data_IF_406341273523
#
_entry.id   IF_406341273523
#
_cell.length_a   1.000
_cell.length_b   1.000
_cell.length_c   1.000
_cell.angle_alpha   90.00
_cell.angle_beta   90.00
_cell.angle_gamma   90.00
#
_symmetry.space_group_name_H-M   'P 1'
#
loop_
_entity.id
_entity.type
_entity.pdbx_description
1 polymer ?
#
# COMPACT_ATOMS: atom_id res chain seq x y z
N UNK A 1 44.82 3.41 54.42
CA UNK A 1 43.69 4.34 54.67
C UNK A 1 43.34 4.60 53.30
N UNK A 2 42.12 4.76 53.18
CA UNK A 2 41.30 5.54 53.62
C UNK A 2 40.30 6.47 52.66
N UNK A 3 39.84 6.89 52.43
CA UNK A 3 38.54 7.61 51.99
C UNK A 3 38.64 8.20 50.91
N UNK A 4 37.75 8.18 49.62
CA UNK A 4 36.98 9.49 49.58
C UNK A 4 35.66 8.25 48.68
N UNK A 5 34.90 8.18 48.98
CA UNK A 5 33.46 7.50 48.79
C UNK A 5 32.68 8.83 48.67
N UNK A 6 32.21 9.41 46.99
CA UNK A 6 31.18 10.75 47.10
C UNK A 6 29.84 9.70 46.42
N UNK A 7 28.95 9.97 47.87
CA UNK A 7 27.69 9.30 47.80
C UNK A 7 26.55 10.10 46.80
N UNK A 8 26.50 9.74 45.55
CA UNK A 8 25.27 10.86 45.02
C UNK A 8 24.10 9.61 45.42
N UNK A 9 23.28 10.44 45.74
CA UNK A 9 21.72 10.03 46.26
C UNK A 9 20.99 9.03 45.22
N UNK A 10 20.35 8.10 45.60
CA UNK A 10 18.84 7.44 44.74
C UNK A 10 18.32 8.14 43.64
N UNK A 11 17.89 8.58 42.45
CA UNK A 11 16.90 8.28 41.84
C UNK A 11 16.75 6.51 41.14
N UNK A 12 16.07 5.76 41.93
CA UNK A 12 15.89 4.50 41.47
C UNK A 12 14.71 4.59 40.67
N UNK A 13 14.57 5.10 39.72
CA UNK A 13 14.32 4.80 38.44
C UNK A 13 13.92 3.37 38.12
N UNK A 14 13.06 2.54 38.29
CA UNK A 14 13.25 1.09 37.48
C UNK A 14 13.52 1.50 35.87
N UNK A 15 14.51 1.40 35.31
CA UNK A 15 14.43 0.85 33.97
C UNK A 15 13.93 -0.30 33.81
N UNK A 16 12.75 -0.14 33.22
CA UNK A 16 12.60 -1.45 32.09
C UNK A 16 13.18 -1.76 31.24
N UNK A 17 14.10 -2.46 31.86
CA UNK A 17 15.58 -3.18 30.53
C UNK A 17 14.36 -3.80 29.51
N UNK A 18 13.32 -3.35 28.77
CA UNK A 18 13.01 -3.65 27.73
C UNK A 18 13.80 -4.79 26.66
N UNK A 19 13.82 -5.72 26.89
CA UNK A 19 14.80 -6.73 26.07
C UNK A 19 13.75 -6.66 25.05
N UNK A 20 13.44 -5.51 23.53
CA UNK A 20 12.90 -5.84 22.96
C UNK A 20 13.67 -6.70 21.74
N UNK A 21 13.79 -7.88 21.67
CA UNK A 21 14.11 -8.84 20.67
C UNK A 21 13.10 -8.92 19.79
N UNK A 22 12.67 -7.84 18.65
CA UNK A 22 11.89 -7.44 17.44
C UNK A 22 12.16 -8.57 16.40
N UNK A 23 11.65 -10.43 17.22
CA UNK A 23 12.13 -11.04 15.96
C UNK A 23 10.66 -11.79 15.80
N UNK A 24 9.39 -10.93 16.37
CA UNK A 24 8.12 -11.84 16.47
C UNK A 24 7.48 -10.85 16.22
N UNK A 25 6.29 -10.64 14.81
CA UNK A 25 5.46 -9.14 15.14
C UNK A 25 4.53 -9.56 16.07
N UNK A 26 4.53 -8.65 16.95
CA UNK A 26 3.16 -7.82 17.61
C UNK A 26 2.08 -7.83 16.66
N UNK A 27 1.34 -8.87 17.69
CA UNK A 27 -0.95 -8.68 17.21
C UNK A 27 -1.09 -9.18 18.37
N UNK A 28 -1.89 -7.67 18.80
CA UNK A 28 -2.61 -7.07 20.09
C UNK A 28 -3.33 -7.88 20.21
N UNK A 29 -3.57 -7.80 22.31
CA UNK A 29 -4.76 -8.19 22.49
C UNK A 29 -5.39 -9.16 22.48
N UNK A 30 -6.16 -9.97 23.68
CA UNK A 30 -6.51 -9.49 25.16
C UNK A 30 -6.89 -10.20 26.42
N UNK A 31 -6.68 -10.29 27.50
CA UNK A 31 -8.04 -10.86 28.32
C UNK A 31 -7.19 -12.21 29.15
N UNK A 32 -7.40 -11.77 30.42
CA UNK A 32 -7.07 -12.58 31.80
C UNK A 32 -7.90 -13.72 32.07
N UNK A 33 -7.38 -14.81 32.75
CA UNK A 33 -7.86 -15.57 33.75
C UNK A 33 -6.41 -16.03 34.77
N UNK A 34 -6.70 -15.97 35.95
CA UNK A 34 -5.71 -16.52 36.91
C UNK A 34 -6.98 -17.83 37.09
N UNK A 35 -6.05 -19.00 37.38
CA UNK A 35 -6.32 -20.59 38.00
C UNK A 35 -5.56 -20.82 38.42
N UNK A 36 -5.08 -20.95 40.15
CA UNK A 36 -3.94 -21.63 40.40
C UNK A 36 -4.59 -23.01 40.87
N UNK A 37 -3.49 -24.09 39.48
CA UNK A 37 -3.87 -25.52 40.15
C UNK A 37 -2.34 -25.99 40.24
N UNK A 38 -1.76 -26.36 41.26
CA UNK A 38 -0.29 -26.72 41.97
C UNK A 38 -0.51 -28.45 41.54
N UNK A 39 -0.20 -28.61 39.74
CA UNK A 39 -0.06 -30.11 39.87
C UNK A 39 1.18 -30.60 38.99
N UNK A 40 2.23 -31.01 39.36
CA UNK A 40 3.21 -31.30 38.74
C UNK A 40 2.89 -32.20 37.17
N UNK A 41 2.58 -31.28 36.14
CA UNK A 41 2.37 -31.52 34.92
C UNK A 41 3.50 -31.00 34.17
N UNK A 42 3.88 -32.65 33.43
CA UNK A 42 4.84 -32.71 31.97
C UNK A 42 4.09 -31.45 31.18
N UNK A 43 5.17 -30.28 31.31
CA UNK A 43 4.05 -29.18 30.22
C UNK A 43 4.52 -29.87 28.71
N UNK A 44 3.12 -30.28 28.40
CA UNK A 44 3.42 -30.72 26.97
C UNK A 44 2.71 -29.41 25.81
N UNK A 45 3.61 -29.59 24.81
CA UNK A 45 3.29 -28.08 23.83
C UNK A 45 1.56 -28.49 23.24
N UNK A 46 1.14 -27.00 22.92
CA UNK A 46 -0.37 -27.53 22.07
C UNK A 46 0.06 -28.97 21.12
N UNK A 47 1.38 -28.96 20.43
CA UNK A 47 1.60 -30.21 19.42
C UNK A 47 1.67 -31.70 20.04
N UNK A 48 1.38 -31.93 21.23
CA UNK A 48 1.73 -32.83 22.29
C UNK A 48 3.40 -33.27 22.30
N UNK A 49 4.32 -32.53 21.89
CA UNK A 49 5.58 -32.91 22.16
C UNK A 49 5.88 -31.55 23.67
N UNK A 50 6.89 -32.92 24.19
CA UNK A 50 7.10 -32.68 25.58
C UNK A 50 8.19 -30.81 25.70
N UNK A 51 7.47 -30.03 26.13
CA UNK A 51 8.37 -28.74 26.43
C UNK A 51 9.94 -28.94 26.77
N UNK A 52 10.44 -28.31 25.71
CA UNK A 52 11.93 -28.16 25.57
C UNK A 52 12.38 -27.10 26.72
N UNK A 53 13.08 -27.39 28.10
CA UNK A 53 13.89 -26.26 29.00
C UNK A 53 14.86 -25.60 28.62
N UNK A 54 15.61 -25.15 29.23
CA UNK A 54 16.88 -24.69 29.12
C UNK A 54 17.81 -25.47 29.48
N UNK A 55 18.08 -26.33 30.20
CA UNK A 55 18.67 -27.42 30.50
C UNK A 55 19.02 -28.43 29.92
N UNK A 56 18.22 -28.67 29.08
CA UNK A 56 18.19 -29.85 28.09
C UNK A 56 19.02 -29.20 27.06
N UNK A 57 19.60 -28.39 26.72
CA UNK A 57 20.51 -27.73 25.89
C UNK A 57 21.88 -28.01 26.46
N UNK A 58 22.72 -29.10 25.14
CA UNK A 58 24.11 -28.77 26.07
C UNK A 58 24.83 -27.64 25.77
N UNK A 59 24.81 -27.03 24.62
CA UNK A 59 25.47 -26.31 23.59
C UNK A 59 24.18 -24.89 23.53
N UNK A 60 24.90 -23.80 23.55
CA UNK A 60 24.13 -22.72 23.03
C UNK A 60 24.35 -22.60 21.65
N UNK A 61 24.62 -23.08 21.17
CA UNK A 61 24.86 -23.04 19.47
C UNK A 61 23.70 -24.00 18.98
N UNK A 62 23.21 -24.84 19.95
CA UNK A 62 22.18 -25.96 19.05
C UNK A 62 21.07 -25.01 18.92
N UNK A 63 20.98 -23.39 19.53
CA UNK A 63 19.14 -22.75 19.54
C UNK A 63 19.25 -22.49 17.82
N UNK A 64 19.80 -22.43 17.10
CA UNK A 64 20.40 -22.42 15.76
C UNK A 64 19.82 -23.27 14.94
N UNK A 65 19.54 -24.20 15.60
CA UNK A 65 19.25 -25.82 14.90
C UNK A 65 17.89 -26.56 14.96
N UNK A 66 17.36 -25.85 16.67
CA UNK A 66 16.18 -26.42 17.02
C UNK A 66 14.96 -25.70 15.84
N UNK A 67 14.29 -26.49 16.27
CA UNK A 67 12.74 -26.09 15.17
C UNK A 67 11.75 -25.33 16.22
N UNK A 68 11.17 -24.02 15.22
CA UNK A 68 10.82 -22.78 15.47
C UNK A 68 9.97 -22.78 16.77
N UNK A 69 9.24 -23.83 17.12
CA UNK A 69 8.40 -23.89 18.48
C UNK A 69 9.21 -24.09 19.55
N UNK A 70 9.99 -24.61 19.53
CA UNK A 70 11.36 -25.17 20.53
C UNK A 70 12.21 -23.98 20.88
N UNK A 71 12.19 -23.48 19.86
CA UNK A 71 13.11 -21.53 19.57
C UNK A 71 12.13 -20.93 20.67
N UNK A 72 10.69 -20.83 20.20
CA UNK A 72 10.11 -19.50 21.02
C UNK A 72 9.71 -20.02 22.09
N UNK A 73 9.71 -21.59 22.61
CA UNK A 73 9.74 -21.96 24.05
C UNK A 73 10.96 -21.89 24.67
N UNK A 74 12.28 -21.77 24.54
CA UNK A 74 13.32 -21.47 25.02
C UNK A 74 13.31 -20.00 25.21
N UNK A 75 12.40 -18.76 24.36
CA UNK A 75 12.88 -17.53 24.36
C UNK A 75 12.05 -17.29 25.42
N UNK A 76 11.21 -17.46 25.47
CA UNK A 76 9.76 -17.77 26.76
C UNK A 76 10.11 -17.52 28.04
N UNK A 77 10.52 -18.60 27.86
CA UNK A 77 11.50 -19.37 29.92
C UNK A 77 12.65 -18.00 30.18
N UNK A 78 13.34 -17.99 28.87
CA UNK A 78 14.76 -16.96 29.34
C UNK A 78 13.82 -15.69 29.43
N UNK A 79 13.32 -15.14 28.54
CA UNK A 79 12.17 -13.74 29.00
C UNK A 79 12.01 -13.47 30.20
N UNK A 80 10.87 -14.70 30.87
CA UNK A 80 10.45 -14.62 32.09
C UNK A 80 11.75 -15.26 33.21
N UNK A 81 12.63 -15.41 32.85
CA UNK A 81 14.06 -15.39 34.17
C UNK A 81 14.59 -13.60 34.12
N UNK A 82 14.49 -13.03 32.79
CA UNK A 82 15.24 -11.69 32.51
C UNK A 82 14.26 -10.88 33.41
N UNK A 83 12.87 -10.86 33.18
CA UNK A 83 12.05 -10.17 33.80
C UNK A 83 12.38 -10.11 35.55
N UNK A 84 12.86 -11.41 35.96
CA UNK A 84 13.33 -11.18 37.72
C UNK A 84 14.61 -10.17 37.96
N UNK A 85 15.69 -11.14 38.25
CA UNK A 85 16.97 -10.11 38.18
C UNK A 85 17.87 -11.11 37.36
N UNK A 86 19.06 -10.26 37.03
CA UNK A 86 20.16 -10.36 35.97
C UNK A 86 20.95 -11.15 36.96
N UNK A 87 21.65 -10.96 38.18
CA UNK A 87 22.12 -11.21 39.24
C UNK A 87 22.00 -12.94 39.91
N UNK A 88 20.60 -13.62 39.11
CA UNK A 88 19.88 -14.77 39.33
C UNK A 88 19.77 -15.68 37.96
N UNK A 89 20.27 -15.10 37.34
CA UNK A 89 20.51 -16.03 35.83
C UNK A 89 22.22 -16.74 35.87
N UNK A 90 22.16 -18.05 35.56
CA UNK A 90 23.29 -18.80 35.61
C UNK A 90 24.14 -18.30 34.23
N UNK A 91 25.22 -18.54 34.64
CA UNK A 91 26.00 -18.24 33.60
C UNK A 91 25.76 -18.65 31.73
N UNK A 92 25.41 -20.07 32.13
CA UNK A 92 24.70 -20.79 30.84
C UNK A 92 23.74 -19.88 30.24
N UNK A 93 22.95 -19.54 30.93
CA UNK A 93 21.42 -18.80 30.80
C UNK A 93 21.99 -17.14 30.02
N UNK A 94 23.17 -16.44 30.86
CA UNK A 94 23.33 -15.47 30.46
C UNK A 94 24.45 -15.47 28.63
N UNK A 95 24.85 -16.51 28.45
CA UNK A 95 25.78 -16.68 27.68
C UNK A 95 24.78 -17.13 26.10
N UNK A 96 23.82 -17.97 26.54
CA UNK A 96 22.34 -18.12 25.46
C UNK A 96 21.82 -17.39 25.22
N UNK A 97 21.56 -16.76 26.10
CA UNK A 97 20.94 -15.33 25.18
C UNK A 97 21.75 -14.21 24.72
N UNK A 98 23.16 -14.49 24.99
CA UNK A 98 23.86 -13.51 24.24
C UNK A 98 24.00 -14.44 22.36
N UNK A 99 24.58 -15.66 23.35
CA UNK A 99 24.15 -16.33 21.45
C UNK A 99 23.04 -16.08 20.78
N UNK A 100 21.81 -16.10 21.45
CA UNK A 100 20.07 -15.73 20.53
C UNK A 100 20.31 -14.44 20.02
N UNK A 101 21.02 -13.20 20.84
CA UNK A 101 20.50 -12.28 20.34
C UNK A 101 21.87 -11.32 18.68
N UNK A 102 22.86 -12.13 19.51
CA UNK A 102 24.31 -11.69 18.75
C UNK A 102 25.02 -13.09 17.95
N UNK A 103 25.03 -14.39 18.11
CA UNK A 103 25.45 -15.42 18.04
C UNK A 103 25.17 -15.49 16.95
N UNK A 104 25.59 -16.88 15.89
CA UNK A 104 26.44 -17.15 14.45
C UNK A 104 24.64 -18.00 14.12
N UNK A 105 23.54 -17.36 14.01
CA UNK A 105 22.44 -18.21 13.51
C UNK A 105 21.16 -17.20 12.96
N UNK A 106 20.33 -17.84 11.82
CA UNK A 106 19.59 -17.19 11.18
C UNK A 106 20.45 -16.29 9.88
N UNK A 107 20.18 -14.65 9.89
CA UNK A 107 20.96 -13.79 9.06
C UNK A 107 22.23 -13.81 9.61
N UNK A 108 22.81 -14.37 10.72
CA UNK A 108 23.98 -14.24 10.80
C UNK A 108 25.17 -15.55 10.22
N UNK A 109 24.58 -16.70 10.16
CA UNK A 109 25.06 -17.85 10.11
C UNK A 109 26.50 -17.64 9.12
N UNK A 110 26.26 -16.83 8.30
CA UNK A 110 27.90 -16.80 7.25
C UNK A 110 28.73 -15.60 7.90
N UNK A 111 28.83 -15.17 8.57
CA UNK A 111 29.63 -14.41 9.23
C UNK A 111 31.03 -15.68 9.79
N UNK A 112 31.95 -15.24 8.58
CA UNK A 112 33.02 -16.70 9.44
C UNK A 112 34.22 -16.44 10.44
N UNK A 113 33.94 -14.78 10.72
CA UNK A 113 35.27 -14.36 11.22
C UNK A 113 35.30 -13.96 12.65
N UNK A 114 34.11 -14.58 13.38
CA UNK A 114 33.72 -14.44 14.81
C UNK A 114 35.04 -14.73 15.88
N UNK A 115 36.10 -15.42 15.60
CA UNK A 115 37.36 -16.11 16.41
C UNK A 115 37.91 -15.04 15.99
N UNK A 116 38.58 -14.34 14.82
CA UNK A 116 39.65 -13.47 14.14
C UNK A 116 39.39 -11.89 14.90
N UNK A 117 40.46 -11.04 15.24
CA UNK A 117 40.44 -9.31 15.60
C UNK A 117 40.21 -8.78 14.31
N UNK A 118 40.22 -9.33 13.00
CA UNK A 118 39.69 -8.81 11.96
C UNK A 118 38.36 -8.09 11.99
N UNK A 119 37.89 -7.46 11.73
CA UNK A 119 36.88 -6.54 11.74
C UNK A 119 35.47 -7.70 11.12
N UNK A 120 34.34 -8.08 11.15
CA UNK A 120 33.76 -8.90 10.47
C UNK A 120 32.89 -8.44 9.40
N UNK A 121 33.18 -9.39 8.22
CA UNK A 121 33.22 -9.25 6.77
C UNK A 121 31.58 -8.81 6.80
N UNK A 122 30.22 -8.72 7.89
CA UNK A 122 29.32 -7.72 7.90
C UNK A 122 29.47 -6.27 7.53
N UNK A 123 30.62 -5.62 7.83
CA UNK A 123 30.77 -4.48 7.29
C UNK A 123 31.94 -4.11 6.59
N UNK A 124 31.49 -3.20 5.00
CA UNK A 124 32.44 -3.16 3.94
C UNK A 124 33.55 -1.91 4.11
N UNK A 125 33.58 -1.85 5.77
CA UNK A 125 34.23 -0.58 6.52
C UNK A 125 35.91 -1.38 6.13
N UNK A 126 36.63 -1.11 5.45
CA UNK A 126 38.36 -0.83 5.89
C UNK A 126 38.49 0.13 7.15
N UNK A 127 38.86 -0.54 8.23
CA UNK A 127 38.86 0.48 9.66
C UNK A 127 40.44 1.36 8.92
N UNK A 128 40.02 2.40 8.73
CA UNK A 128 41.48 3.39 8.05
C UNK A 128 42.15 3.48 9.56
N UNK A 129 42.77 2.63 9.16
CA UNK A 129 43.65 2.87 10.32
C UNK A 129 45.12 3.67 10.23
N UNK A 130 44.94 4.56 9.26
CA UNK A 130 45.80 5.82 9.19
C UNK A 130 45.49 6.64 8.52
N UNK A 131 43.96 7.14 9.15
CA UNK A 131 43.33 8.25 8.49
C UNK A 131 43.97 9.47 9.52
N UNK A 132 44.43 10.32 8.62
CA UNK A 132 44.97 11.73 9.37
C UNK A 132 43.57 12.78 9.91
N UNK A 133 43.51 13.75 10.24
CA UNK A 133 42.46 14.24 11.51
C UNK A 133 41.60 14.78 10.37
N UNK A 134 41.24 14.18 8.90
CA UNK A 134 40.13 14.87 8.10
C UNK A 134 38.58 13.59 8.09
N UNK A 135 38.09 14.43 8.76
CA UNK A 135 36.76 13.72 8.53
C UNK A 135 36.01 13.44 7.20
N UNK A 136 36.67 12.85 6.23
CA UNK A 136 35.67 12.54 4.48
C UNK A 136 34.78 11.77 4.96
N UNK A 137 33.61 11.95 4.57
CA UNK A 137 32.41 11.22 4.60
C UNK A 137 32.75 9.84 3.88
N UNK A 138 32.02 8.85 4.71
CA UNK A 138 32.80 7.10 4.16
C UNK A 138 31.02 7.20 2.99
N UNK A 139 31.82 6.49 1.87
CA UNK A 139 31.39 5.93 0.65
C UNK A 139 29.74 5.66 1.56
N UNK A 140 28.61 5.80 0.43
CA UNK A 140 27.46 5.13 0.71
C UNK A 140 27.41 3.73 -0.26
N UNK A 141 27.35 2.60 0.65
CA UNK A 141 27.67 1.45 0.54
C UNK A 141 26.23 0.84 0.73
N UNK A 142 25.73 -0.31 -0.49
CA UNK A 142 24.54 -0.65 -0.59
C UNK A 142 24.76 -2.02 0.06
N UNK A 143 24.15 -2.41 1.40
CA UNK A 143 24.22 -4.18 2.22
C UNK A 143 24.34 -4.89 1.23
N UNK A 144 22.87 -4.82 0.29
CA UNK A 144 22.04 -5.64 -0.52
C UNK A 144 23.68 -6.81 -1.68
N UNK A 145 24.10 -5.70 -2.18
CA UNK A 145 25.47 -6.05 -3.18
C UNK A 145 26.57 -6.82 -2.45
N UNK A 146 26.45 -6.69 -1.07
CA UNK A 146 27.61 -7.36 -0.72
C UNK A 146 27.68 -8.82 -0.84
N UNK A 147 28.37 -10.19 -0.68
CA UNK A 147 29.09 -10.87 -1.23
C UNK A 147 28.12 -11.96 -0.17
N UNK A 148 28.08 -11.47 1.19
CA UNK A 148 27.63 -12.46 2.26
C UNK A 148 26.33 -12.53 2.38
N UNK A 149 25.89 -11.04 1.81
CA UNK A 149 24.32 -10.68 2.52
C UNK A 149 23.28 -10.97 0.88
N UNK A 150 24.10 -11.32 0.06
CA UNK A 150 23.16 -11.06 -1.48
C UNK A 150 22.23 -12.12 -1.66
N UNK A 151 22.31 -13.28 -0.76
CA UNK A 151 21.15 -14.25 -0.70
C UNK A 151 19.94 -13.67 0.02
N UNK A 152 20.38 -13.00 1.34
CA UNK A 152 19.32 -12.38 1.92
C UNK A 152 18.47 -11.46 1.61
N UNK A 153 19.20 -10.62 0.54
CA UNK A 153 18.45 -9.85 0.01
C UNK A 153 17.66 -9.81 -1.29
N UNK A 154 17.95 -11.39 -1.82
CA UNK A 154 17.29 -12.00 -2.89
C UNK A 154 15.85 -12.01 -2.77
N UNK A 155 15.35 -11.34 -3.17
CA UNK A 155 13.81 -10.99 -2.82
C UNK A 155 13.03 -12.40 -3.69
N UNK A 156 12.32 -12.83 -2.70
CA UNK A 156 12.11 -14.45 -3.50
C UNK A 156 11.07 -13.95 -4.39
N UNK A 157 11.16 -14.40 -6.26
CA UNK A 157 10.35 -13.62 -7.02
C UNK A 157 8.91 -14.81 -6.73
N UNK A 158 7.92 -13.86 -6.67
CA UNK A 158 7.20 -14.83 -6.38
C UNK A 158 6.70 -16.09 -7.27
N UNK A 159 6.46 -17.18 -6.74
CA UNK A 159 6.23 -18.51 -7.21
C UNK A 159 5.31 -18.40 -8.43
N UNK A 160 5.56 -19.21 -9.64
CA UNK A 160 5.12 -19.32 -10.83
C UNK A 160 3.26 -19.65 -10.79
N UNK A 161 2.86 -20.51 -9.52
CA UNK A 161 1.88 -20.53 -8.94
C UNK A 161 1.37 -19.81 -8.68
N UNK A 162 1.95 -18.99 -8.16
CA UNK A 162 1.11 -17.62 -6.88
C UNK A 162 1.12 -16.36 -8.01
N UNK A 163 2.07 -16.42 -9.11
CA UNK A 163 2.00 -15.23 -10.21
C UNK A 163 0.27 -15.60 -11.33
N UNK A 164 0.19 -17.23 -11.36
CA UNK A 164 -0.72 -17.53 -12.22
C UNK A 164 -2.12 -17.24 -11.58
N UNK A 165 -2.04 -17.70 -10.20
CA UNK A 165 -3.39 -17.08 -9.50
C UNK A 165 -4.02 -15.45 -9.73
N UNK A 166 -2.53 -15.27 -9.22
CA UNK A 166 -2.59 -13.17 -9.30
C UNK A 166 -3.26 -12.62 -10.49
N UNK A 167 -2.84 -13.58 -11.92
CA UNK A 167 -3.47 -12.99 -13.04
C UNK A 167 -4.83 -13.71 -13.05
N UNK A 168 -5.34 -14.82 -12.76
CA UNK A 168 -6.34 -15.27 -12.91
C UNK A 168 -7.21 -14.49 -12.28
N UNK A 169 -7.12 -13.67 -10.98
CA UNK A 169 -7.63 -13.30 -10.07
C UNK A 169 -8.43 -12.02 -11.16
N UNK A 170 -7.12 -11.30 -11.42
CA UNK A 170 -7.41 -9.91 -12.78
C UNK A 170 -8.35 -10.25 -13.70
N UNK A 171 -8.09 -11.49 -14.50
CA UNK A 171 -8.86 -11.91 -15.81
C UNK A 171 -10.41 -12.00 -14.95
N UNK A 172 -10.50 -12.63 -14.22
CA UNK A 172 -11.95 -12.56 -13.52
C UNK A 172 -12.61 -11.16 -13.48
N UNK A 173 -11.93 -10.59 -12.63
CA UNK A 173 -12.20 -9.16 -12.68
C UNK A 173 -12.61 -8.36 -13.81
N UNK A 174 -11.72 -8.50 -15.15
CA UNK A 174 -11.62 -7.63 -16.24
C UNK A 174 -12.97 -8.67 -17.19
N UNK A 175 -12.85 -9.66 -16.91
CA UNK A 175 -14.46 -10.65 -17.12
C UNK A 175 -15.63 -9.91 -16.65
N UNK A 176 -15.98 -10.11 -15.38
CA UNK A 176 -16.77 -9.37 -14.81
C UNK A 176 -17.08 -7.75 -15.37
N UNK A 177 -15.59 -7.10 -15.13
CA UNK A 177 -16.34 -5.87 -15.80
C UNK A 177 -16.59 -5.54 -17.13
N UNK A 178 -16.15 -6.69 -18.09
CA UNK A 178 -16.95 -6.66 -19.54
C UNK A 178 -18.39 -7.02 -19.53
N UNK A 179 -18.83 -8.18 -18.76
CA UNK A 179 -20.20 -8.51 -18.88
C UNK A 179 -21.23 -7.60 -17.96
N UNK A 180 -20.41 -6.60 -17.11
CA UNK A 180 -21.27 -5.33 -16.53
C UNK A 180 -21.66 -4.77 -17.24
N UNK A 181 -20.32 -4.06 -18.70
CA UNK A 181 -20.84 -3.17 -19.53
C UNK A 181 -21.87 -3.79 -20.65
N UNK A 182 -21.82 -5.10 -20.59
CA UNK A 182 -22.66 -5.40 -21.77
C UNK A 182 -23.89 -5.68 -20.95
N UNK A 183 -24.12 -5.78 -19.80
CA UNK A 183 -25.67 -6.65 -19.31
C UNK A 183 -26.69 -4.99 -19.46
N UNK A 184 -26.11 -3.64 -19.28
CA UNK A 184 -27.16 -2.49 -19.95
C UNK A 184 -27.60 -2.15 -20.75
N UNK A 185 -27.49 -3.00 -21.54
CA UNK A 185 -28.00 -2.29 -22.89
C UNK A 185 -29.66 -3.15 -23.52
N UNK A 186 -30.18 -4.20 -22.32
CA UNK A 186 -31.18 -4.74 -22.00
C UNK A 186 -32.30 -4.97 -21.32
N UNK A 187 -31.99 -3.69 -20.97
CA UNK A 187 -32.77 -3.70 -18.98
C UNK A 187 -32.81 -1.67 -18.74
N UNK A 188 -32.00 -1.37 -20.04
CA UNK A 188 -32.85 0.14 -19.80
C UNK A 188 -34.05 0.30 -19.58
N UNK A 189 -34.96 1.05 -18.48
CA UNK A 189 -36.21 1.52 -18.81
C UNK A 189 -36.43 2.22 -19.58
N UNK A 190 -37.09 2.23 -20.81
CA UNK A 190 -37.38 3.13 -21.66
C UNK A 190 -37.59 4.24 -21.30
N UNK A 191 -37.19 5.57 -21.74
CA UNK A 191 -37.63 7.06 -21.32
C UNK A 191 -38.84 7.16 -21.47
N UNK A 192 -40.27 7.20 -20.39
CA UNK A 192 -41.36 7.74 -20.94
C UNK A 192 -41.17 8.83 -21.13
N UNK A 193 -41.08 8.91 -22.52
CA UNK A 193 -41.28 10.66 -23.08
C UNK A 193 -42.85 11.48 -22.79
N UNK A 194 -42.62 11.65 -21.44
CA UNK A 194 -43.78 12.71 -21.18
C UNK A 194 -44.26 14.04 -22.10
N UNK A 195 -45.24 13.39 -23.35
CA UNK A 195 -45.29 14.58 -24.42
C UNK A 195 -46.32 15.68 -23.50
N UNK A 196 -45.91 16.80 -23.45
CA UNK A 196 -46.70 17.79 -22.98
C UNK A 196 -48.01 18.44 -23.94
N UNK A 197 -49.21 17.88 -24.53
CA UNK A 197 -49.95 18.24 -25.68
C UNK A 197 -49.71 19.73 -25.58
N UNK A 198 -50.10 20.59 -24.83
CA UNK A 198 -50.16 22.04 -24.72
C UNK A 198 -49.27 23.06 -25.86
N UNK A 199 -47.89 22.37 -25.91
CA UNK A 199 -46.91 22.42 -26.23
C UNK A 199 -46.32 22.13 -27.56
N UNK A 200 -47.03 21.69 -28.07
CA UNK A 200 -46.87 20.97 -29.54
C UNK A 200 -48.66 22.03 -30.55
N UNK A 201 -49.32 22.02 -29.45
CA UNK A 201 -50.48 23.10 -30.17
C UNK A 201 -50.32 24.30 -30.78
N UNK A 202 -49.12 24.90 -29.54
CA UNK A 202 -48.77 26.44 -29.41
C UNK A 202 -47.82 26.31 -30.49
N UNK A 203 -46.96 25.43 -31.14
CA UNK A 203 -46.12 25.08 -32.25
C UNK A 203 -46.41 25.26 -33.35
N UNK A 204 -47.72 24.66 -33.85
CA UNK A 204 -48.66 24.56 -34.55
C UNK A 204 -49.32 25.88 -34.85
N UNK A 205 -49.83 26.69 -34.09
CA UNK A 205 -50.27 27.94 -34.18
C UNK A 205 -49.07 29.31 -34.25
N UNK A 206 -48.15 28.98 -33.79
CA UNK A 206 -47.04 29.76 -34.22
C UNK A 206 -46.30 29.51 -35.96
N UNK A 207 -47.00 28.13 -36.54
CA UNK A 207 -46.69 27.59 -37.55
C UNK A 207 -47.22 28.43 -38.62
N UNK A 208 -48.98 28.28 -38.64
CA UNK A 208 -49.85 28.79 -39.14
C UNK A 208 -49.80 30.05 -39.12
N UNK A 209 -49.29 30.93 -37.99
CA UNK A 209 -49.17 32.53 -38.34
C UNK A 209 -47.85 33.19 -39.32
N UNK A 210 -47.04 32.22 -39.01
CA UNK A 210 -46.04 32.66 -39.85
C UNK A 210 -46.37 32.10 -41.39
N UNK A 211 -47.03 30.93 -41.68
CA UNK A 211 -47.15 31.28 -43.19
C UNK A 211 -48.41 31.77 -43.40
N UNK A 212 -49.24 32.19 -43.06
CA UNK A 212 -49.88 33.37 -43.21
C UNK A 212 -49.54 34.62 -43.24
N UNK A 213 -48.35 35.47 -42.53
CA UNK A 213 -47.61 35.89 -42.51
C UNK A 213 -47.23 36.15 -44.09
N UNK A 214 -46.34 35.08 -44.39
CA UNK A 214 -45.81 35.00 -45.61
C UNK A 214 -46.56 34.86 -47.02
N UNK A 215 -47.94 34.84 -46.81
CA UNK A 215 -49.14 34.37 -48.00
C UNK A 215 -49.32 36.03 -47.80
N UNK A 216 -49.59 36.79 -46.84
CA UNK A 216 -49.74 38.07 -46.84
C UNK A 216 -48.38 38.67 -47.26
N UNK A 217 -47.45 38.83 -46.87
CA UNK A 217 -46.34 39.50 -47.66
C UNK A 217 -45.76 38.97 -49.05
N UNK A 218 -46.21 37.87 -49.72
CA UNK A 218 -45.83 37.45 -51.17
C UNK A 218 -47.19 38.24 -51.97
N UNK A 219 -48.49 38.47 -51.39
CA UNK A 219 -49.89 38.93 -52.12
C UNK A 219 -49.40 40.43 -52.13
N UNK A 220 -48.96 40.99 -51.09
CA UNK A 220 -48.32 42.56 -51.29
C UNK A 220 -46.94 42.85 -52.76
N UNK A 221 -46.38 42.06 -52.14
CA UNK A 221 -45.08 42.11 -53.31
C UNK A 221 -46.02 41.95 -55.18
N UNK A 222 -46.44 41.21 -54.85
CA UNK A 222 -47.32 40.53 -56.30
C UNK A 222 -48.28 41.94 -56.69
N UNK A 223 -48.96 42.69 -55.80
CA UNK A 223 -50.05 44.13 -56.10
C UNK A 223 -48.73 44.81 -56.19
N UNK A 224 -47.54 45.32 -55.48
CA UNK A 224 -46.41 46.41 -56.01
C UNK A 224 -46.19 46.37 -57.57
N UNK A 225 -45.79 44.72 -57.52
CA UNK A 225 -45.27 44.71 -58.93
C UNK A 225 -46.48 44.73 -60.24
N UNK A 226 -47.52 44.33 -60.07
CA UNK A 226 -48.27 44.77 -61.06
C UNK A 226 -48.60 46.15 -61.37
N UNK A 227 -48.18 47.25 -60.14
CA UNK A 227 -48.45 48.37 -60.17
C UNK A 227 -47.54 48.90 -60.76
N UNK A 228 -46.13 48.75 -60.56
CA UNK A 228 -45.22 48.98 -61.23
C UNK A 228 -44.88 49.05 -62.68
N UNK A 229 -45.42 47.90 -63.41
CA UNK A 229 -45.71 47.18 -64.52
C UNK A 229 -46.55 47.88 -65.14
N UNK A 230 -47.91 48.41 -64.11
CA UNK A 230 -48.67 49.31 -64.98
C UNK A 230 -47.87 50.55 -65.34
N UNK A 231 -47.46 51.38 -64.52
CA UNK A 231 -46.46 52.65 -64.41
C UNK A 231 -45.69 52.52 -65.90
N UNK A 232 -45.07 51.36 -65.70
CA UNK A 232 -44.20 51.48 -67.22
C UNK A 232 -45.06 51.44 -68.11
N UNK A 233 -46.29 50.45 -68.32
CA UNK A 233 -46.65 50.82 -69.53
C UNK A 233 -47.09 52.24 -70.43
N UNK A 234 -48.10 52.48 -69.14
CA UNK A 234 -48.18 54.09 -69.16
C UNK A 234 -47.07 55.26 -69.36
N UNK A 235 -45.75 55.12 -69.25
CA UNK A 235 -44.72 55.77 -69.56
C UNK A 235 -44.59 55.13 -70.61
N UNK A 236 -44.57 54.26 -71.59
CA UNK A 236 -43.79 53.91 -72.58
C UNK A 236 -45.60 54.51 -73.57
N UNK A 237 -46.83 54.31 -73.28
CA UNK A 237 -47.92 55.04 -74.28
C UNK A 237 -47.46 56.21 -74.58
N UNK A 238 -47.15 56.95 -73.29
CA UNK A 238 -47.01 58.80 -73.23
C UNK A 238 -45.93 58.80 -74.51
N UNK A 239 -44.60 58.01 -74.29
CA UNK A 239 -43.27 58.03 -75.12
C UNK A 239 -43.51 58.46 -76.85
N UNK A 240 -44.76 57.44 -77.19
CA UNK A 240 -45.52 57.58 -78.58
C UNK A 240 -46.09 58.22 -78.79
N UNK A 241 -46.35 59.50 -78.31
CA UNK A 241 -47.70 60.24 -77.83
C UNK A 241 -46.83 61.39 -78.12
N UNK A 242 -45.62 61.73 -77.71
CA UNK A 242 -45.29 62.93 -78.09
C UNK A 242 -44.52 62.78 -79.74
N UNK A 243 -44.34 61.72 -80.50
CA UNK A 243 -43.89 61.69 -81.74
C UNK A 243 -45.04 62.41 -82.63
N UNK A 244 -46.41 62.45 -82.80
CA UNK A 244 -47.19 62.58 -83.82
C UNK A 244 -47.52 64.43 -83.54
N UNK A 245 -46.62 64.62 -82.98
CA UNK A 245 -46.72 66.14 -82.31
C UNK A 245 -45.73 67.53 -83.20
N UNK A 246 -45.56 66.93 -84.54
CA UNK A 246 -44.55 67.91 -84.65
C UNK A 246 -44.95 67.54 -86.40
#
# INVERSE_FOLDING_TARGET
MSLIFRRLKSTTKKSNISFNMGLFGDSGDSSSSSSSSSSASSLTSPDGEPVMTIEDLETHQQFGTLDLIKQAQIVSQLETKFQKSWHKLTLNEKQLAYYIGYGNWGVREKFSNWNQSSAPLDLPFIPNSKLQNTTKKLLEIELSKTPVREEQFKVKSLDAGTKIVVFMIILIVMFALHRDKYIGEQGKPEEIVIYDRYQLEREEQEKKQKEEEKEREMERNRLVEEKRVAEEKEKSRKKWYYLYLR
#
